data_IF_297086921343
#
_entry.id   IF_297086921343
#
_cell.length_a   1.000
_cell.length_b   1.000
_cell.length_c   1.000
_cell.angle_alpha   90.00
_cell.angle_beta   90.00
_cell.angle_gamma   90.00
#
_symmetry.space_group_name_H-M   'P 1'
#
loop_
_entity.id
_entity.type
_entity.pdbx_description
1 polymer ?
#
# COMPACT_ATOMS: atom_id res chain seq x y z
N UNK A 1 26.29 11.38 8.00
CA UNK A 1 24.77 11.82 8.37
C UNK A 1 23.65 11.15 7.60
N UNK A 2 22.45 11.61 8.52
CA UNK A 2 21.34 10.74 8.03
C UNK A 2 20.25 11.36 7.05
N UNK A 3 20.00 10.77 6.37
CA UNK A 3 19.35 11.18 5.53
C UNK A 3 17.92 10.48 5.66
N UNK A 4 16.70 10.96 4.97
CA UNK A 4 15.20 10.66 5.03
C UNK A 4 14.98 9.21 4.94
N UNK A 5 16.32 8.51 4.10
CA UNK A 5 16.14 7.03 3.60
C UNK A 5 16.24 6.11 5.35
N UNK A 6 17.39 7.06 5.68
CA UNK A 6 17.96 6.21 7.11
C UNK A 6 16.26 5.75 8.07
N UNK A 7 15.90 6.97 8.35
CA UNK A 7 14.35 6.95 9.06
C UNK A 7 12.94 6.30 8.07
N UNK A 8 13.10 6.09 6.82
CA UNK A 8 12.62 5.10 6.46
C UNK A 8 12.15 3.82 6.85
N UNK A 9 10.81 3.86 6.92
CA UNK A 9 10.34 2.41 7.52
C UNK A 9 9.85 1.67 5.99
N UNK A 10 10.21 0.66 5.43
CA UNK A 10 9.48 0.25 4.28
C UNK A 10 8.20 -0.66 4.20
N UNK A 11 7.83 -0.78 2.66
CA UNK A 11 6.45 -1.70 3.20
C UNK A 11 6.39 -2.98 3.96
N UNK A 12 7.70 -3.28 3.58
CA UNK A 12 7.84 -4.88 4.12
C UNK A 12 7.77 -4.81 5.66
N UNK A 13 8.21 -3.64 6.57
CA UNK A 13 8.47 -3.70 7.76
C UNK A 13 6.87 -3.05 8.55
N UNK A 14 6.38 -2.05 7.56
CA UNK A 14 5.24 -1.67 7.90
C UNK A 14 4.14 -2.43 7.99
N UNK A 15 4.33 -3.50 7.16
CA UNK A 15 3.23 -5.05 7.09
C UNK A 15 3.52 -5.83 7.74
N UNK A 16 5.01 -6.28 8.87
CA UNK A 16 4.79 -7.02 9.82
C UNK A 16 4.72 -6.64 10.85
N UNK A 17 4.70 -5.18 11.22
CA UNK A 17 3.58 -4.50 11.98
C UNK A 17 2.35 -4.53 12.20
N UNK A 18 1.66 -4.19 10.82
CA UNK A 18 0.01 -4.12 10.76
C UNK A 18 -0.24 -6.27 11.12
N UNK A 19 0.38 -6.97 10.95
CA UNK A 19 0.19 -8.24 10.73
C UNK A 19 0.27 -8.47 12.43
N UNK A 20 1.26 -8.39 13.42
CA UNK A 20 1.31 -8.39 14.42
C UNK A 20 0.44 -7.97 14.99
N UNK A 21 -0.08 -6.32 14.85
CA UNK A 21 -1.39 -6.41 15.70
C UNK A 21 -2.38 -7.16 15.43
N UNK A 22 -2.66 -7.03 13.90
CA UNK A 22 -4.26 -7.50 13.37
C UNK A 22 -3.50 -9.73 13.43
N UNK A 23 -3.21 -10.64 14.27
CA UNK A 23 -3.28 -11.61 13.64
C UNK A 23 -4.11 -12.39 12.38
N UNK A 24 -5.50 -12.00 12.75
CA UNK A 24 -6.54 -12.55 11.71
C UNK A 24 -6.46 -11.69 10.61
N UNK A 25 -5.73 -10.43 10.41
CA UNK A 25 -5.63 -10.11 9.01
C UNK A 25 -6.27 -10.41 7.92
N UNK A 26 -6.35 -10.01 7.09
CA UNK A 26 -6.48 -10.32 5.30
C UNK A 26 -6.78 -9.01 4.45
N UNK A 27 -6.37 -9.46 3.81
CA UNK A 27 -5.47 -8.50 2.46
C UNK A 27 -6.12 -8.98 0.91
N UNK A 28 -6.98 -8.18 0.49
CA UNK A 28 -7.30 -8.34 -0.90
C UNK A 28 -6.63 -7.53 -1.91
N UNK A 29 -5.90 -7.46 -2.86
CA UNK A 29 -5.76 -7.09 -3.61
C UNK A 29 -6.13 -7.37 -5.03
N UNK A 30 -6.74 -6.32 -5.91
CA UNK A 30 -7.44 -6.05 -7.21
C UNK A 30 -6.23 -5.02 -8.09
N UNK A 31 -6.57 -5.61 -9.17
CA UNK A 31 -5.83 -4.95 -10.47
C UNK A 31 -6.82 -4.72 -11.29
N UNK A 32 -7.32 -3.26 -11.42
CA UNK A 32 -8.61 -2.72 -11.51
C UNK A 32 -8.80 -3.16 -13.10
N UNK A 33 -9.96 -3.61 -13.43
CA UNK A 33 -9.83 -4.12 -15.43
C UNK A 33 -10.09 -3.19 -15.51
N UNK A 34 -10.55 -2.00 -15.45
CA UNK A 34 -10.41 -0.84 -16.45
C UNK A 34 -8.87 -0.16 -16.99
N UNK A 35 -8.04 -0.71 -16.12
CA UNK A 35 -6.53 -0.53 -16.46
C UNK A 35 -5.82 -1.76 -17.16
N UNK A 36 -7.09 -2.52 -17.41
CA UNK A 36 -6.24 -3.93 -18.03
C UNK A 36 -6.65 -3.88 -19.35
N UNK A 37 -7.52 -3.13 -19.93
CA UNK A 37 -7.43 -2.68 -21.59
C UNK A 37 -6.23 -2.29 -22.19
N UNK A 38 -6.22 -2.38 -23.80
CA UNK A 38 -4.86 -2.15 -24.24
C UNK A 38 -4.45 -0.79 -24.17
N UNK A 39 -6.04 0.08 -24.29
CA UNK A 39 -5.48 1.48 -24.58
C UNK A 39 -5.10 2.35 -23.25
N UNK A 40 -5.30 1.83 -22.28
CA UNK A 40 -4.75 2.00 -20.84
C UNK A 40 -3.14 1.91 -20.70
N UNK A 41 -2.52 2.91 -20.69
CA UNK A 41 -0.89 3.09 -20.65
C UNK A 41 -0.37 2.63 -19.04
N UNK A 42 -1.16 2.59 -18.32
CA UNK A 42 -0.99 2.30 -16.30
C UNK A 42 -1.70 1.06 -16.13
N UNK A 43 -1.03 0.70 -15.28
CA UNK A 43 -1.80 -0.07 -13.99
C UNK A 43 -2.18 0.10 -13.15
N UNK A 44 -3.71 0.00 -12.98
CA UNK A 44 -4.58 0.61 -11.16
C UNK A 44 -4.77 -0.39 -10.53
N UNK A 45 -3.71 -0.71 -9.29
CA UNK A 45 -3.87 -1.55 -8.49
C UNK A 45 -4.73 -0.50 -7.02
N UNK A 46 -5.38 -2.09 -6.37
CA UNK A 46 -6.22 -1.45 -4.82
C UNK A 46 -5.91 -2.34 -4.21
N UNK A 47 -5.20 -1.86 -2.93
CA UNK A 47 -5.44 -3.11 -1.95
C UNK A 47 -6.46 -2.57 -0.66
N UNK A 48 -6.55 -3.54 -0.31
CA UNK A 48 -7.73 -3.73 1.02
C UNK A 48 -7.23 -4.45 2.19
N UNK A 49 -6.84 -3.28 2.66
CA UNK A 49 -6.44 -3.76 4.48
C UNK A 49 -7.90 -4.53 5.76
N UNK A 50 -7.87 -6.12 5.86
CA UNK A 50 -9.04 -5.88 7.46
C UNK A 50 -8.00 -6.62 8.09
N UNK A 51 -8.99 -6.32 9.51
CA UNK A 51 -8.31 -6.16 10.63
C UNK A 51 -8.76 -7.67 11.04
N UNK A 52 -9.71 -8.35 11.02
CA UNK A 52 -10.13 -9.63 11.09
C UNK A 52 -11.02 -9.90 9.48
N UNK A 53 -11.03 -11.62 9.70
CA UNK A 53 -11.72 -12.36 8.48
C UNK A 53 -13.00 -11.96 8.53
N UNK A 54 -13.59 -11.27 9.67
CA UNK A 54 -15.15 -11.23 9.47
C UNK A 54 -15.43 -10.08 9.22
N UNK A 55 -14.42 -9.31 8.97
CA UNK A 55 -14.61 -7.28 9.09
C UNK A 55 -15.56 -7.23 7.88
N UNK A 56 -16.36 -6.78 7.43
CA UNK A 56 -17.44 -6.71 5.96
C UNK A 56 -16.59 -5.83 5.30
N UNK A 57 -15.93 -4.45 5.81
CA UNK A 57 -15.34 -3.79 4.66
C UNK A 57 -13.97 -3.04 5.31
N UNK A 58 -13.49 -3.04 4.53
CA UNK A 58 -11.65 -2.80 4.90
C UNK A 58 -11.38 -1.60 5.74
N UNK A 59 -10.61 -1.87 6.78
CA UNK A 59 -10.03 -0.85 7.40
C UNK A 59 -9.11 0.36 6.79
N UNK A 60 -8.40 -0.37 5.77
CA UNK A 60 -7.88 1.03 5.24
C UNK A 60 -7.80 0.55 3.76
N UNK A 61 -7.93 1.17 2.64
CA UNK A 61 -8.14 0.75 1.02
C UNK A 61 -6.70 1.89 0.23
N UNK A 62 -5.82 1.28 -0.37
CA UNK A 62 -4.98 2.48 -1.08
C UNK A 62 -5.16 1.85 -2.30
N UNK A 63 -4.96 2.98 -3.54
CA UNK A 63 -4.86 3.20 -4.92
C UNK A 63 -3.58 3.21 -5.21
N UNK A 64 -2.41 2.59 -6.29
CA UNK A 64 -1.55 2.69 -7.00
C UNK A 64 -1.58 2.76 -8.40
N UNK A 65 -0.65 3.52 -9.29
CA UNK A 65 -0.82 3.58 -10.86
C UNK A 65 0.36 3.69 -10.94
N UNK A 66 0.76 2.79 -12.22
CA UNK A 66 2.03 2.55 -12.91
C UNK A 66 2.58 2.23 -14.31
N UNK A 67 3.03 3.20 -15.00
CA UNK A 67 3.03 2.77 -16.26
C UNK A 67 3.63 1.64 -16.84
N UNK A 68 2.87 1.17 -17.40
CA UNK A 68 3.02 -0.15 -18.52
C UNK A 68 4.52 -0.66 -18.94
N UNK A 69 4.76 0.82 -19.16
CA UNK A 69 6.09 0.82 -20.08
C UNK A 69 7.40 0.42 -19.01
N UNK A 70 7.40 0.58 -17.20
CA UNK A 70 8.16 0.27 -16.69
C UNK A 70 8.24 -1.59 -17.07
N UNK A 71 9.46 -1.47 -16.43
CA UNK A 71 10.05 -2.87 -15.81
C UNK A 71 9.33 -3.10 -14.18
N UNK A 72 8.49 -4.47 -14.46
CA UNK A 72 7.68 -4.76 -12.84
C UNK A 72 6.30 -4.06 -12.70
N UNK A 73 6.03 -3.17 -13.62
CA UNK A 73 5.18 -2.30 -13.36
C UNK A 73 4.06 -2.88 -12.51
N UNK A 74 3.76 -4.03 -12.75
CA UNK A 74 2.40 -4.69 -11.72
C UNK A 74 2.76 -4.38 -10.62
N UNK A 75 3.98 -5.13 -10.30
CA UNK A 75 4.60 -5.41 -8.73
C UNK A 75 4.45 -3.71 -8.33
N UNK A 76 5.01 -2.64 -9.05
CA UNK A 76 5.60 -1.45 -8.32
C UNK A 76 4.16 -0.45 -7.85
N UNK A 77 3.60 -1.29 -8.36
CA UNK A 77 1.98 -0.41 -8.64
C UNK A 77 0.90 -0.94 -7.08
N UNK A 78 1.59 -2.86 -7.28
CA UNK A 78 1.21 -3.44 -6.15
C UNK A 78 1.84 -2.79 -4.72
N UNK A 79 2.91 -2.78 -4.73
CA UNK A 79 3.84 -2.21 -3.23
C UNK A 79 3.27 -1.28 -3.00
N UNK A 80 2.93 0.06 -4.25
CA UNK A 80 2.80 1.21 -3.96
C UNK A 80 1.49 1.36 -2.92
N UNK A 81 0.37 0.94 -3.55
CA UNK A 81 -1.03 0.25 -2.83
C UNK A 81 -0.89 0.23 -1.54
N UNK A 82 -0.10 -1.19 -1.30
CA UNK A 82 0.25 -1.64 -0.16
C UNK A 82 0.62 -0.09 0.75
N UNK A 83 1.55 0.25 0.33
CA UNK A 83 2.11 1.11 0.84
C UNK A 83 0.73 2.29 1.57
N UNK A 84 0.19 2.73 0.25
CA UNK A 84 -1.03 3.92 0.59
C UNK A 84 -1.82 3.49 2.04
N UNK A 85 -2.05 2.08 1.72
CA UNK A 85 -3.34 1.48 2.40
C UNK A 85 -2.76 1.08 3.81
N UNK A 86 -1.59 0.49 4.23
CA UNK A 86 -0.64 1.17 5.20
C UNK A 86 -1.07 2.28 5.71
N UNK A 87 -0.38 3.06 5.17
CA UNK A 87 -0.18 4.56 5.76
C UNK A 87 -1.91 5.00 6.07
N UNK A 88 -2.59 4.98 5.48
CA UNK A 88 -4.03 5.17 5.74
C UNK A 88 -4.49 4.14 7.22
N UNK A 89 -3.80 3.28 7.44
CA UNK A 89 -4.23 2.49 8.66
C UNK A 89 -2.99 2.86 9.36
N UNK A 90 -2.45 3.85 9.93
CA UNK A 90 -1.74 4.09 10.59
C UNK A 90 -0.39 3.94 10.69
N UNK A 91 -0.01 2.88 9.63
CA UNK A 91 1.84 2.24 10.05
C UNK A 91 2.30 3.23 8.33
N UNK A 92 3.06 4.09 9.35
CA UNK A 92 3.65 5.55 8.17
C UNK A 92 5.16 4.91 8.01
N UNK A 93 5.68 5.55 7.04
CA UNK A 93 6.79 5.62 6.31
C UNK A 93 7.69 6.08 7.05
N UNK A 94 7.36 6.95 7.91
CA UNK A 94 7.88 8.16 8.74
C UNK A 94 8.11 7.90 10.08
N UNK A 95 8.55 7.57 11.08
CA UNK A 95 7.99 7.12 11.94
C UNK A 95 7.84 7.79 13.25
N UNK A 96 8.51 8.96 13.10
CA UNK A 96 9.10 10.19 13.79
C UNK A 96 8.03 11.33 14.31
N UNK A 97 6.55 10.79 14.07
CA UNK A 97 5.60 12.08 14.14
C UNK A 97 5.38 12.36 12.91
N UNK A 98 5.95 11.99 12.10
CA UNK A 98 6.05 13.05 10.34
C UNK A 98 4.96 12.29 9.85
N UNK A 99 4.07 12.80 9.60
CA UNK A 99 2.57 12.61 8.72
C UNK A 99 2.68 12.54 6.93
N UNK A 100 2.77 11.78 6.48
CA UNK A 100 3.41 12.42 4.86
C UNK A 100 2.34 13.49 4.43
N UNK A 101 0.97 13.53 4.72
CA UNK A 101 0.31 14.81 4.49
C UNK A 101 -0.16 15.61 5.35
N UNK A 102 0.92 15.93 6.59
CA UNK A 102 1.39 16.78 7.45
C UNK A 102 0.86 18.24 6.84
N UNK A 103 0.33 19.34 7.16
CA UNK A 103 -0.05 20.16 6.50
C UNK A 103 0.57 21.63 7.84
#
# INVERSE_FOLDING_TARGET
MSNYLDDYVGVQDRLKAFIGDFPDYRIKTHCLAESLVKECDVYIVKVELYRTEADPNPFATGLSTESKSKQYALELAETGALGRALNLAGYYAKPSGSKPYQS
#
